data_IF_519743190697
#
_entry.id   IF_519743190697
#
_cell.length_a   1.000
_cell.length_b   1.000
_cell.length_c   1.000
_cell.angle_alpha   90.00
_cell.angle_beta   90.00
_cell.angle_gamma   90.00
#
_symmetry.space_group_name_H-M   'P 1'
#
loop_
_entity.id
_entity.type
_entity.pdbx_description
1 polymer ?
#
# COMPACT_ATOMS: atom_id res chain seq x y z
N UNK A 1 -21.40 -16.26 -13.01
CA UNK A 1 -22.43 -15.94 -11.97
C UNK A 1 -21.10 -15.78 -10.66
N UNK A 2 -20.33 -16.21 -10.56
CA UNK A 2 -19.06 -16.40 -9.06
C UNK A 2 -19.32 -15.06 -9.00
N UNK A 3 -18.24 -13.96 -9.93
CA UNK A 3 -17.44 -12.84 -9.85
C UNK A 3 -18.35 -11.37 -9.50
N UNK A 4 -20.09 -11.78 -10.08
CA UNK A 4 -21.12 -11.12 -9.27
C UNK A 4 -21.39 -10.89 -8.47
N UNK A 5 -21.77 -12.26 -7.49
CA UNK A 5 -21.19 -12.54 -6.15
C UNK A 5 -20.96 -11.72 -5.23
N UNK A 6 -19.43 -11.99 -5.81
CA UNK A 6 -18.42 -11.62 -5.20
C UNK A 6 -18.53 -9.94 -5.10
N UNK A 7 -18.59 -9.26 -6.27
CA UNK A 7 -18.72 -8.08 -6.22
C UNK A 7 -20.06 -7.89 -5.39
N UNK A 8 -20.82 -8.05 -5.17
CA UNK A 8 -21.87 -7.92 -3.63
C UNK A 8 -21.79 -8.29 -2.72
N UNK A 9 -20.29 -9.32 -2.07
CA UNK A 9 -20.06 -9.19 -0.95
C UNK A 9 -19.11 -8.83 -0.69
N UNK A 10 -19.74 -7.77 0.42
CA UNK A 10 -19.28 -6.86 1.06
C UNK A 10 -18.30 -6.97 2.21
N UNK A 11 -18.12 -7.49 2.42
CA UNK A 11 -16.72 -7.46 3.57
C UNK A 11 -15.54 -8.58 2.31
N UNK A 12 -15.52 -9.18 1.29
CA UNK A 12 -14.46 -9.75 0.37
C UNK A 12 -14.32 -8.32 -0.48
N UNK A 13 -15.25 -7.26 -0.78
CA UNK A 13 -15.13 -6.06 -1.68
C UNK A 13 -14.51 -4.97 -0.71
N UNK A 14 -14.25 -5.53 0.43
CA UNK A 14 -13.72 -4.39 1.76
C UNK A 14 -12.33 -4.54 1.84
N UNK A 15 -12.07 -6.16 1.82
CA UNK A 15 -10.54 -6.11 1.79
C UNK A 15 -9.73 -6.17 0.45
N UNK A 16 -10.48 -6.42 -0.44
CA UNK A 16 -10.40 -6.22 -2.28
C UNK A 16 -9.82 -4.98 -2.22
N UNK A 17 -10.78 -4.04 -1.65
CA UNK A 17 -10.91 -2.43 -1.82
C UNK A 17 -9.43 -1.74 -1.15
N UNK A 18 -9.56 -2.77 -0.19
CA UNK A 18 -8.14 -2.00 0.87
C UNK A 18 -6.65 -2.18 0.26
N UNK A 19 -6.35 -3.37 -0.23
CA UNK A 19 -5.39 -4.29 -0.63
C UNK A 19 -5.33 -3.21 -2.53
N UNK A 20 -6.29 -2.81 -2.89
CA UNK A 20 -5.97 -2.33 -4.30
C UNK A 20 -5.98 -0.96 -4.15
N UNK A 21 -6.33 0.09 -3.01
CA UNK A 21 -5.96 1.47 -2.45
C UNK A 21 -4.25 1.34 -1.96
N UNK A 22 -3.99 0.42 -1.17
CA UNK A 22 -2.06 0.09 -0.61
C UNK A 22 -1.82 0.21 -2.03
N UNK A 23 -1.78 -0.57 -3.23
CA UNK A 23 -1.26 -1.03 -4.43
C UNK A 23 -1.10 0.16 -5.02
N UNK A 24 -2.46 1.49 -5.21
CA UNK A 24 -2.08 2.46 -6.03
C UNK A 24 -1.04 3.13 -5.22
N UNK A 25 -0.71 2.87 -4.42
CA UNK A 25 0.20 3.96 -3.61
C UNK A 25 1.45 3.33 -3.79
N UNK A 26 1.89 1.80 -4.27
CA UNK A 26 2.97 0.95 -4.66
C UNK A 26 3.31 1.63 -6.11
N UNK A 27 2.22 1.65 -6.86
CA UNK A 27 2.16 2.08 -8.06
C UNK A 27 2.54 3.60 -8.59
N UNK A 28 1.93 4.38 -7.37
CA UNK A 28 2.62 5.81 -7.56
C UNK A 28 4.19 5.71 -7.41
N UNK A 29 4.55 5.16 -6.11
CA UNK A 29 6.04 5.47 -5.88
C UNK A 29 6.58 4.55 -7.44
N UNK A 30 6.81 3.31 -7.34
CA UNK A 30 7.31 2.53 -8.72
C UNK A 30 7.42 3.64 -10.02
N UNK A 31 6.13 4.27 -10.28
CA UNK A 31 6.36 5.14 -11.27
C UNK A 31 6.82 6.05 -11.05
N UNK A 32 6.75 6.89 -10.15
CA UNK A 32 7.21 8.43 -9.30
C UNK A 32 8.63 8.53 -8.81
N UNK A 33 9.06 7.34 -8.60
CA UNK A 33 10.66 7.20 -8.03
C UNK A 33 11.58 7.56 -8.58
N UNK A 34 11.81 7.49 -10.02
CA UNK A 34 12.50 7.54 -10.56
C UNK A 34 12.68 8.71 -11.32
N UNK A 35 11.78 9.60 -11.67
CA UNK A 35 11.77 11.20 -11.58
C UNK A 35 12.06 11.13 -10.19
N UNK A 36 11.61 11.27 -9.47
CA UNK A 36 11.78 12.07 -8.04
C UNK A 36 13.34 12.01 -7.68
N UNK A 37 13.94 10.94 -7.81
CA UNK A 37 14.99 10.49 -7.27
C UNK A 37 16.08 11.06 -8.70
N UNK A 38 15.91 10.97 -9.36
CA UNK A 38 17.35 11.62 -10.47
C UNK A 38 16.66 12.79 -10.83
N UNK A 39 15.61 13.24 -11.28
CA UNK A 39 15.61 14.61 -12.19
C UNK A 39 15.20 15.37 -11.19
N UNK A 40 14.68 14.94 -9.93
CA UNK A 40 14.56 16.01 -8.75
C UNK A 40 15.60 16.37 -7.82
N UNK A 41 16.17 15.07 -7.15
CA UNK A 41 17.59 15.17 -6.31
C UNK A 41 18.76 14.90 -6.90
N UNK A 42 18.66 14.64 -8.12
CA UNK A 42 20.08 14.53 -8.48
C UNK A 42 20.84 13.37 -8.44
N UNK A 43 20.39 12.16 -7.89
CA UNK A 43 20.98 11.05 -7.81
C UNK A 43 21.35 10.49 -8.59
N UNK A 44 22.34 10.21 -9.16
CA UNK A 44 22.91 9.69 -10.57
C UNK A 44 22.17 8.17 -10.41
N UNK A 45 22.09 7.82 -12.18
CA UNK A 45 21.11 6.45 -12.27
C UNK A 45 21.50 5.15 -12.03
N UNK A 46 22.92 5.02 -11.81
CA UNK A 46 23.63 4.10 -11.02
C UNK A 46 23.09 3.66 -9.54
N UNK A 47 22.72 4.87 -8.74
CA UNK A 47 22.44 4.72 -7.21
C UNK A 47 21.40 4.35 -7.15
N UNK A 48 20.39 5.36 -7.96
CA UNK A 48 18.84 4.95 -8.10
C UNK A 48 18.57 2.91 -8.18
N UNK A 49 19.02 2.26 -8.20
CA UNK A 49 19.16 0.62 -8.08
C UNK A 49 19.35 0.44 -6.55
N UNK A 50 20.44 1.19 -6.00
CA UNK A 50 20.55 0.79 -4.29
C UNK A 50 19.44 0.99 -3.70
N UNK A 51 18.88 2.41 -3.72
CA UNK A 51 17.75 2.93 -3.42
C UNK A 51 16.81 2.28 -3.23
N UNK A 52 16.34 2.32 -4.59
CA UNK A 52 15.29 0.78 -4.68
C UNK A 52 15.07 -0.28 -3.96
N UNK A 53 16.53 -0.74 -3.80
CA UNK A 53 16.57 -2.37 -3.51
C UNK A 53 16.57 -2.40 -2.22
N UNK A 54 16.78 -1.16 -1.56
CA UNK A 54 16.73 -1.33 0.43
C UNK A 54 14.86 -1.07 0.54
N UNK A 55 14.02 -0.70 -0.24
CA UNK A 55 12.58 -1.29 -0.23
C UNK A 55 12.35 -2.83 -0.27
N UNK A 56 12.76 -2.94 -1.40
CA UNK A 56 12.57 -4.35 -1.21
C UNK A 56 13.08 -5.05 -0.16
N UNK A 57 14.02 -5.33 0.36
CA UNK A 57 14.89 -5.16 1.47
C UNK A 57 13.92 -5.21 3.05
N UNK A 58 13.45 -4.25 2.84
CA UNK A 58 12.39 -3.75 3.53
C UNK A 58 10.93 -4.45 3.87
N UNK A 59 10.49 -5.13 2.83
CA UNK A 59 9.14 -5.68 2.97
C UNK A 59 9.78 -7.62 2.73
N UNK A 60 10.85 -8.16 2.63
CA UNK A 60 11.75 -8.79 2.83
C UNK A 60 11.61 -9.22 4.44
N UNK A 61 12.05 -8.20 4.83
CA UNK A 61 12.17 -8.14 6.26
C UNK A 61 10.62 -8.16 6.88
N UNK A 62 10.03 -7.50 6.61
CA UNK A 62 8.64 -7.30 7.45
C UNK A 62 7.59 -8.74 7.11
N UNK A 63 7.89 -9.31 5.85
CA UNK A 63 7.61 -10.39 5.39
C UNK A 63 8.11 -11.80 6.62
N UNK A 64 9.05 -11.25 6.78
CA UNK A 64 9.48 -12.38 7.80
C UNK A 64 9.39 -12.39 8.95
N UNK A 65 9.51 -11.02 9.51
CA UNK A 65 8.53 -10.71 10.92
C UNK A 65 6.90 -10.94 10.89
N UNK A 66 6.26 -10.83 9.69
CA UNK A 66 4.53 -11.81 9.39
C UNK A 66 4.43 -12.46 9.50
N UNK A 67 5.20 -13.56 9.25
CA UNK A 67 4.68 -15.12 9.71
C UNK A 67 5.66 -14.93 11.11
N UNK A 68 5.91 -14.73 12.03
CA UNK A 68 5.59 -14.90 13.86
C UNK A 68 4.90 -14.35 14.12
N UNK A 69 4.22 -13.12 13.56
CA UNK A 69 3.12 -12.05 14.20
C UNK A 69 1.64 -13.19 13.75
N UNK A 70 1.28 -13.47 12.63
CA UNK A 70 0.40 -14.01 12.07
C UNK A 70 -0.47 -14.92 12.95
N UNK A 71 0.62 -16.04 13.54
CA UNK A 71 0.73 -17.13 14.53
C UNK A 71 0.11 -16.41 15.82
N UNK A 72 0.40 -15.08 16.35
CA UNK A 72 0.21 -14.89 17.41
C UNK A 72 -0.95 -13.85 17.64
N UNK A 73 -1.59 -13.06 16.72
CA UNK A 73 -2.19 -12.32 16.57
C UNK A 73 -3.42 -12.30 15.45
N UNK A 74 -4.90 -11.79 16.02
CA UNK A 74 -5.76 -11.71 14.63
C UNK A 74 -5.92 -10.85 13.43
N UNK A 75 -5.72 -11.59 12.29
CA UNK A 75 -5.51 -11.08 11.01
C UNK A 75 -6.05 -9.64 11.27
N UNK A 76 -7.14 -9.33 11.34
CA UNK A 76 -8.08 -8.08 11.54
C UNK A 76 -6.87 -7.15 12.21
N UNK A 77 -6.44 -7.56 13.51
CA UNK A 77 -6.03 -6.34 14.17
C UNK A 77 -4.49 -6.22 13.55
N UNK A 78 -4.02 -7.41 13.17
CA UNK A 78 -2.43 -7.43 12.02
C UNK A 78 -2.93 -5.91 11.21
N UNK A 79 -3.89 -6.42 10.18
CA UNK A 79 -4.49 -5.31 8.80
C UNK A 79 -4.27 -3.97 9.49
N UNK A 80 -4.79 -3.47 10.20
CA UNK A 80 -4.88 -2.23 11.39
C UNK A 80 -3.85 -1.96 11.50
N UNK A 81 -3.25 -2.49 12.57
CA UNK A 81 -2.18 -1.94 13.03
C UNK A 81 -0.77 -1.69 11.80
N UNK A 82 -0.54 -2.59 11.34
CA UNK A 82 0.34 -2.22 9.60
C UNK A 82 -0.21 -0.71 8.91
N UNK A 83 -1.59 -1.04 8.37
CA UNK A 83 -2.20 0.14 7.76
C UNK A 83 -2.02 1.66 8.46
N UNK A 84 -2.04 1.48 9.90
CA UNK A 84 -1.91 2.44 10.52
C UNK A 84 -0.84 3.08 10.77
N UNK A 85 0.30 2.07 11.02
CA UNK A 85 1.82 2.73 10.55
C UNK A 85 2.08 3.03 9.68
N UNK A 86 1.82 2.46 8.36
CA UNK A 86 1.82 3.11 6.90
C UNK A 86 1.43 4.35 6.90
N UNK A 87 -0.23 4.81 7.52
CA UNK A 87 -0.58 5.86 7.01
C UNK A 87 0.20 7.06 8.12
N UNK A 88 0.60 6.73 9.16
CA UNK A 88 0.83 7.70 10.08
C UNK A 88 2.20 8.19 8.97
N UNK A 89 3.27 6.97 8.70
CA UNK A 89 4.45 7.34 8.27
C UNK A 89 4.68 8.50 6.90
N UNK A 90 3.52 7.50 6.20
CA UNK A 90 3.42 9.00 4.93
C UNK A 90 2.94 10.06 4.94
N UNK A 91 1.81 9.94 6.06
CA UNK A 91 1.63 11.15 6.86
C UNK A 91 2.54 12.54 7.36
N UNK A 92 3.70 11.80 8.11
CA UNK A 92 4.49 12.79 8.64
C UNK A 92 5.63 13.03 7.61
N UNK A 93 5.44 12.12 6.66
CA UNK A 93 6.54 12.78 5.07
C UNK A 93 6.00 13.85 4.77
N UNK A 94 4.35 13.35 4.50
CA UNK A 94 3.67 15.03 3.83
C UNK A 94 3.84 16.06 4.01
N UNK A 95 3.64 16.01 6.00
CA UNK A 95 3.47 17.42 6.91
C UNK A 95 4.90 17.68 7.02
N UNK A 96 5.92 17.28 6.90
CA UNK A 96 7.07 17.50 6.66
C UNK A 96 7.61 18.59 6.02
N UNK A 97 7.22 17.89 4.12
CA UNK A 97 7.52 18.56 3.11
C UNK A 97 6.63 19.58 3.27
N UNK A 98 5.28 20.19 3.96
CA UNK A 98 4.26 21.23 3.39
C UNK A 98 5.21 22.09 4.47
N UNK A 99 5.84 21.54 5.85
CA UNK A 99 6.94 22.47 6.35
C UNK A 99 7.74 22.95 5.49
N UNK A 100 8.35 22.60 4.40
CA UNK A 100 9.48 23.09 3.41
C UNK A 100 10.87 22.22 3.83
N UNK A 101 10.10 20.91 4.47
CA UNK A 101 11.51 19.76 3.88
C UNK A 101 11.29 19.29 2.88
N UNK A 102 12.30 19.58 2.18
CA UNK A 102 12.98 18.96 0.48
C UNK A 102 14.13 18.14 0.90
N UNK A 103 13.88 17.09 1.82
CA UNK A 103 15.64 16.11 1.68
C UNK A 103 15.18 15.02 1.27
N UNK A 104 16.53 14.60 0.38
CA UNK A 104 16.33 13.09 -0.46
C UNK A 104 15.99 12.15 0.79
N UNK A 105 16.97 12.43 2.01
CA UNK A 105 16.36 11.35 2.44
C UNK A 105 14.97 11.13 3.83
N UNK A 106 14.55 12.65 3.58
CA UNK A 106 13.10 12.25 4.32
C UNK A 106 12.02 11.59 2.76
N UNK A 107 12.28 11.46 2.30
CA UNK A 107 11.49 10.34 1.22
C UNK A 107 11.98 9.00 1.03
N UNK A 108 13.64 8.87 1.02
CA UNK A 108 13.93 7.47 1.13
C UNK A 108 13.59 7.11 2.53
N UNK A 109 13.56 7.48 3.60
CA UNK A 109 13.34 6.99 4.70
C UNK A 109 11.55 6.60 4.71
N UNK A 110 10.71 7.62 4.61
CA UNK A 110 9.37 7.74 4.70
C UNK A 110 8.75 6.31 3.46
N UNK A 111 9.84 6.26 2.64
CA UNK A 111 9.05 5.13 1.03
C UNK A 111 9.49 4.05 1.68
N UNK A 112 10.93 3.74 2.58
CA UNK A 112 10.98 2.61 2.70
C UNK A 112 10.19 2.14 3.85
N UNK A 113 9.66 2.86 4.95
CA UNK A 113 9.25 2.44 6.31
C UNK A 113 7.65 1.76 5.56
N UNK A 114 7.54 2.73 4.77
CA UNK A 114 5.59 2.25 3.55
C UNK A 114 5.94 1.54 3.26
N UNK A 115 6.91 1.26 2.29
CA UNK A 115 6.39 0.06 1.19
C UNK A 115 7.05 -0.86 2.01
N UNK A 116 8.24 -1.08 3.16
CA UNK A 116 7.97 -2.17 3.77
C UNK A 116 6.98 -3.25 4.48
N UNK A 117 5.59 -2.32 4.79
CA UNK A 117 4.64 -2.55 5.06
C UNK A 117 3.81 -3.39 4.38
N UNK A 118 4.14 -3.23 2.82
CA UNK A 118 3.59 -4.34 1.97
C UNK A 118 3.47 -5.76 2.40
N UNK A 119 5.23 -6.17 2.71
CA UNK A 119 4.82 -7.30 3.25
C UNK A 119 3.81 -7.80 4.18
N UNK A 120 3.60 -7.30 5.16
CA UNK A 120 2.21 -7.73 5.93
C UNK A 120 1.12 -7.27 5.65
N UNK A 121 1.00 -6.27 4.95
CA UNK A 121 -0.72 -5.48 4.47
C UNK A 121 -1.15 -6.51 2.90
N UNK A 122 -0.25 -7.03 2.19
CA UNK A 122 -0.61 -7.65 1.33
C UNK A 122 -0.97 -8.84 1.56
N UNK A 123 0.05 -9.87 2.18
CA UNK A 123 -0.50 -11.38 2.91
C UNK A 123 -1.66 -11.10 3.89
N UNK A 124 -1.98 -10.24 4.18
CA UNK A 124 -2.90 -10.02 5.66
C UNK A 124 -4.70 -10.18 5.07
N UNK A 125 -4.14 -9.50 3.75
CA UNK A 125 -5.22 -8.71 3.41
C UNK A 125 -5.85 -9.93 2.45
N UNK A 126 -4.88 -10.03 1.81
CA UNK A 126 -5.49 -11.45 0.39
C UNK A 126 -6.08 -13.03 1.44
N UNK A 127 -4.99 -13.10 2.52
CA UNK A 127 -6.19 -13.70 3.51
C UNK A 127 -7.20 -13.66 4.00
N UNK A 128 -7.70 -12.61 4.79
CA UNK A 128 -8.98 -12.18 4.50
C UNK A 128 -9.60 -11.96 3.26
N UNK A 129 -9.21 -11.62 2.79
CA UNK A 129 -10.47 -11.49 1.45
C UNK A 129 -10.59 -12.79 1.17
N UNK A 130 -9.92 -13.81 0.81
CA UNK A 130 -10.34 -15.09 0.58
C UNK A 130 -10.59 -15.97 1.51
N UNK A 131 -10.79 -16.19 2.85
CA UNK A 131 -11.44 -16.28 3.72
C UNK A 131 -12.82 -16.14 3.54
N UNK A 132 -13.23 -14.89 2.77
CA UNK A 132 -14.86 -14.41 2.82
C UNK A 132 -15.34 -14.72 1.60
N UNK A 133 -14.34 -15.29 0.58
CA UNK A 133 -14.92 -15.78 -0.94
C UNK A 133 -15.07 -17.44 -0.21
N UNK A 134 -14.50 -18.21 0.66
CA UNK A 134 -15.51 -19.00 0.97
C UNK A 134 -14.98 -20.39 -0.03
N UNK A 135 -16.44 -20.69 -0.60
CA UNK A 135 -16.22 -22.23 -1.97
C UNK A 135 -15.87 -21.33 -3.00
N UNK A 136 -15.92 -20.27 -3.16
CA UNK A 136 -15.92 -19.37 -4.59
C UNK A 136 -14.26 -18.83 -4.57
N UNK A 137 -12.94 -19.39 -3.49
CA UNK A 137 -11.49 -18.67 -3.50
C UNK A 137 -10.80 -18.41 -4.64
N UNK A 138 -11.14 -19.39 -6.00
CA UNK A 138 -10.65 -19.57 -7.07
C UNK A 138 -11.09 -17.94 -8.09
N UNK A 139 -12.10 -18.30 -8.11
CA UNK A 139 -12.63 -16.96 -8.64
C UNK A 139 -12.40 -15.96 -7.45
N UNK A 140 -12.39 -15.71 -6.41
CA UNK A 140 -12.21 -14.74 -5.16
C UNK A 140 -10.32 -14.42 -5.47
N UNK A 141 -9.83 -15.26 -5.46
CA UNK A 141 -8.00 -14.96 -6.13
C UNK A 141 -7.89 -14.29 -7.28
N UNK A 142 -9.13 -14.59 -8.19
CA UNK A 142 -8.63 -14.32 -10.00
C UNK A 142 -9.05 -12.54 -9.79
N UNK A 143 -10.10 -12.52 -9.21
CA UNK A 143 -11.14 -10.53 -8.89
C UNK A 143 -10.35 -10.29 -8.12
N UNK A 144 -9.84 -10.22 -6.93
CA UNK A 144 -8.95 -9.63 -6.19
C UNK A 144 -7.78 -9.54 -6.20
N UNK A 145 -6.78 -10.23 -7.32
CA UNK A 145 -5.60 -10.27 -8.17
C UNK A 145 -5.81 -9.00 -9.34
N UNK A 146 -7.03 -9.34 -10.37
CA UNK A 146 -7.01 -8.22 -11.31
C UNK A 146 -7.21 -6.94 -10.45
N UNK A 147 -7.87 -6.69 -9.81
CA UNK A 147 -8.10 -5.51 -8.71
C UNK A 147 -6.69 -4.93 -7.86
N UNK A 148 -6.12 -5.47 -7.76
CA UNK A 148 -5.06 -5.40 -6.97
C UNK A 148 -3.70 -4.72 -8.01
N UNK A 149 -3.78 -5.61 -9.03
CA UNK A 149 -2.56 -5.51 -10.24
C UNK A 149 -3.19 -4.41 -11.03
N UNK A 150 -4.13 -4.25 -11.40
CA UNK A 150 -5.22 -3.58 -12.52
C UNK A 150 -5.07 -2.14 -11.49
N UNK A 151 -4.97 -1.94 -10.03
CA UNK A 151 -5.22 -0.51 -9.72
C UNK A 151 -3.92 0.30 -10.07
N UNK A 152 -2.99 -0.11 -10.52
CA UNK A 152 -1.24 0.30 -11.24
C UNK A 152 -2.49 1.67 -12.64
N UNK A 153 -2.62 1.22 -13.25
CA UNK A 153 -3.49 2.01 -14.06
C UNK A 153 -4.13 3.53 -13.63
N UNK A 154 -4.76 3.40 -12.37
CA UNK A 154 -5.27 4.43 -11.68
C UNK A 154 -4.05 5.53 -11.18
N UNK A 155 -3.24 4.61 -10.47
CA UNK A 155 -2.14 5.22 -10.23
C UNK A 155 -1.18 6.10 -11.06
N UNK A 156 -1.25 5.19 -12.41
CA UNK A 156 -0.57 6.07 -13.41
C UNK A 156 -1.54 7.48 -14.16
N UNK A 157 -2.69 6.93 -14.41
CA UNK A 157 -3.74 8.15 -14.83
C UNK A 157 -3.18 9.39 -13.87
N UNK A 158 -3.79 9.04 -12.21
CA UNK A 158 -3.53 10.46 -11.62
C UNK A 158 -2.63 10.88 -11.38
N UNK A 159 -0.91 10.43 -11.93
CA UNK A 159 0.28 11.19 -12.02
C UNK A 159 0.32 12.02 -12.83
N UNK A 160 -0.10 11.06 -14.48
CA UNK A 160 -0.23 11.89 -15.39
C UNK A 160 -0.95 13.47 -15.65
N UNK A 161 -1.59 13.53 -14.71
CA UNK A 161 -2.74 14.47 -14.83
C UNK A 161 -1.73 16.02 -13.67
N UNK A 162 -0.92 15.44 -12.87
CA UNK A 162 -0.49 16.16 -12.02
C UNK A 162 0.81 16.91 -11.94
N UNK A 163 1.04 17.97 -11.69
CA UNK A 163 2.45 19.01 -12.04
C UNK A 163 3.80 17.99 -11.54
N UNK A 164 4.62 17.66 -12.63
CA UNK A 164 5.76 16.97 -12.29
C UNK A 164 6.74 17.78 -12.17
N UNK A 165 6.55 19.01 -11.43
CA UNK A 165 7.92 19.55 -10.69
C UNK A 165 8.53 19.35 -9.38
N UNK A 166 8.28 18.04 -8.91
CA UNK A 166 9.03 18.28 -7.32
C UNK A 166 8.22 16.38 -7.14
N UNK A 167 8.52 15.90 -5.40
CA UNK A 167 8.28 14.84 -5.05
C UNK A 167 6.87 15.18 -4.70
N UNK A 168 6.28 16.21 -4.79
CA UNK A 168 5.40 16.56 -3.72
C UNK A 168 3.97 15.51 -4.62
N UNK A 169 3.47 15.86 -5.81
CA UNK A 169 2.45 14.59 -6.57
C UNK A 169 2.38 13.17 -6.03
N UNK A 170 3.78 12.78 -6.13
CA UNK A 170 3.99 11.03 -6.06
C UNK A 170 3.80 11.00 -4.54
N UNK A 171 4.14 11.63 -3.61
CA UNK A 171 3.56 11.55 -1.83
C UNK A 171 2.13 11.95 -1.66
N UNK A 172 1.81 13.03 -2.93
CA UNK A 172 0.24 13.02 -2.38
C UNK A 172 -1.10 11.62 -2.70
N UNK A 173 -0.60 11.31 -3.94
CA UNK A 173 -0.81 10.20 -4.03
C UNK A 173 -0.96 9.14 -3.12
N UNK A 174 0.30 8.97 -2.62
CA UNK A 174 1.02 7.85 -1.79
C UNK A 174 -0.15 8.03 -0.70
N UNK A 175 0.28 9.07 0.55
CA UNK A 175 -0.80 9.28 1.23
C UNK A 175 -2.39 9.73 1.52
N UNK A 176 -2.85 9.50 0.36
CA UNK A 176 -4.28 10.06 0.30
C UNK A 176 -4.87 7.82 -0.06
N UNK A 177 -4.26 7.82 -0.63
CA UNK A 177 -4.80 5.97 -0.99
C UNK A 177 -4.20 5.05 0.02
N UNK A 178 -2.66 5.56 1.01
CA UNK A 178 -2.35 4.48 2.05
C UNK A 178 -3.12 4.63 3.10
N UNK A 179 -4.10 6.36 3.82
CA UNK A 179 -5.41 6.73 4.32
C UNK A 179 -6.19 5.81 4.46
N UNK A 180 -7.02 6.03 2.82
CA UNK A 180 -8.39 5.23 2.46
C UNK A 180 -7.85 3.55 2.68
N UNK A 181 -6.61 3.19 2.44
CA UNK A 181 -6.14 1.35 2.51
C UNK A 181 -6.30 1.68 4.54
N UNK A 182 -5.93 2.44 5.28
CA UNK A 182 -6.38 2.66 6.48
C UNK A 182 -7.53 2.90 7.28
N UNK A 183 -8.42 3.51 6.66
CA UNK A 183 -9.72 3.62 6.46
C UNK A 183 -10.70 2.25 6.44
N UNK A 184 -10.66 1.61 5.11
CA UNK A 184 -11.10 0.26 5.01
C UNK A 184 -10.74 -1.24 5.72
N UNK A 185 -9.52 -0.95 6.28
CA UNK A 185 -8.92 -1.94 7.40
C UNK A 185 -9.35 -1.95 8.80
N UNK A 186 -10.66 -0.84 9.37
CA UNK A 186 -11.27 -0.60 9.92
C UNK A 186 -12.41 -1.67 9.90
N UNK A 187 -12.91 -2.17 11.36
CA UNK A 187 -14.32 -3.12 11.05
C UNK A 187 -15.34 -2.09 11.08
N UNK A 188 -16.58 -1.86 10.35
CA UNK A 188 -17.73 -1.68 10.47
C UNK A 188 -18.33 -2.52 11.57
N UNK A 189 -18.07 -3.22 11.82
CA UNK A 189 -19.27 -4.17 12.40
C UNK A 189 -18.17 -4.52 14.20
N UNK A 190 -19.03 -4.44 14.94
CA UNK A 190 -19.17 -4.75 16.70
C UNK A 190 -19.59 -6.10 16.73
N UNK A 191 -19.61 -7.39 16.16
CA UNK A 191 -20.08 -7.97 16.37
C UNK A 191 -19.45 -9.30 16.71
N UNK A 192 -17.58 -9.20 16.71
CA UNK A 192 -16.53 -10.07 16.82
C UNK A 192 -15.83 -9.77 17.92
N UNK A 193 -16.72 -8.90 19.10
CA UNK A 193 -15.53 -8.91 20.23
C UNK A 193 -15.87 -9.67 21.52
N UNK A 194 -16.38 -10.79 20.78
CA UNK A 194 -16.77 -12.10 22.18
C UNK A 194 -15.65 -13.04 21.78
#
# INVERSE_FOLDING_TARGET
>A
INYWILLRNKEFMKYTLCVSSFYIAIYAFLTGSPYVYIDVFGVPTEYYGYLFSLNIIGVMLMSAVNRRIVSAMRLDKLLRYATMFAAICVTIVMILMFMGEHSLWLIVIGSFLFFSMNGVIAAVTNALALERAGKMAGSGAALLGAMQYGSGIISSLVLTFLPNNSAFPMMSVITIFVIICAILAFPRDKRYDH
#
